data_IF_712092647247
#
_entry.id   IF_712092647247
#
_cell.length_a   1.000
_cell.length_b   1.000
_cell.length_c   1.000
_cell.angle_alpha   90.00
_cell.angle_beta   90.00
_cell.angle_gamma   90.00
#
_symmetry.space_group_name_H-M   'P 1'
#
loop_
_entity.id
_entity.type
_entity.pdbx_description
1 polymer ?
#
# COMPACT_ATOMS: atom_id res chain seq x y z
N UNK A 1 -8.06 36.40 25.77
CA UNK A 1 -8.86 36.13 24.78
C UNK A 1 -8.81 34.83 24.12
N UNK A 2 -9.81 34.25 23.59
CA UNK A 2 -10.20 32.84 23.38
C UNK A 2 -9.02 32.12 22.91
N UNK A 3 -8.28 30.76 23.50
CA UNK A 3 -9.41 29.42 23.55
C UNK A 3 -8.60 28.95 21.27
N UNK A 4 -7.43 28.60 21.48
CA UNK A 4 -7.69 27.20 20.50
C UNK A 4 -6.12 26.64 21.15
N UNK A 5 -6.32 25.79 21.83
CA UNK A 5 -5.39 24.34 22.47
C UNK A 5 -5.98 23.86 21.38
N UNK A 6 -5.13 24.02 19.75
CA UNK A 6 -5.41 22.07 19.18
C UNK A 6 -4.95 21.49 19.62
N UNK A 7 -5.35 20.66 20.36
CA UNK A 7 -4.75 18.92 21.18
C UNK A 7 -4.86 18.25 19.88
N UNK A 8 -4.36 17.98 19.43
CA UNK A 8 -4.55 16.83 18.44
C UNK A 8 -3.58 15.36 19.43
N UNK A 9 -4.73 15.14 19.78
CA UNK A 9 -5.07 13.86 20.21
C UNK A 9 -4.88 12.49 19.17
N UNK A 10 -3.41 12.71 19.34
CA UNK A 10 -2.70 11.31 18.47
C UNK A 10 -3.11 10.03 19.78
N UNK A 11 -4.39 9.61 19.07
CA UNK A 11 -4.91 8.48 19.45
C UNK A 11 -3.63 7.16 19.75
N UNK A 12 -3.06 7.09 20.50
CA UNK A 12 -2.39 6.15 20.94
C UNK A 12 -3.36 4.21 20.88
N UNK A 13 -3.16 4.20 19.13
CA UNK A 13 -3.23 2.89 18.66
C UNK A 13 -1.82 1.83 19.35
N UNK A 14 -1.65 1.35 21.27
CA UNK A 14 -1.44 0.43 21.20
C UNK A 14 -1.95 -1.01 20.52
N UNK A 15 -1.13 -1.40 19.32
CA UNK A 15 -2.25 -2.34 19.05
C UNK A 15 -0.58 -3.26 18.76
N UNK A 16 -0.30 -4.50 19.76
CA UNK A 16 0.82 -5.36 19.51
C UNK A 16 0.63 -5.64 17.80
N UNK A 17 1.15 -5.13 16.77
CA UNK A 17 1.27 -5.80 15.75
C UNK A 17 1.98 -7.24 15.58
N UNK A 18 1.03 -8.06 15.70
CA UNK A 18 1.35 -9.51 14.97
C UNK A 18 1.52 -9.09 13.78
N UNK A 19 2.86 -9.42 13.43
CA UNK A 19 2.96 -9.69 11.99
C UNK A 19 2.12 -10.63 11.32
N UNK A 20 0.90 -9.51 10.88
CA UNK A 20 -0.14 -10.27 9.91
C UNK A 20 0.37 -10.67 8.61
N UNK A 21 0.17 -11.87 8.68
CA UNK A 21 1.07 -12.01 7.03
C UNK A 21 -0.36 -12.02 6.00
N UNK A 22 0.14 -11.06 5.35
CA UNK A 22 -0.60 -10.50 4.18
C UNK A 22 -1.68 -11.51 3.48
N UNK A 23 -2.97 -11.05 3.81
CA UNK A 23 -3.71 -11.72 2.71
C UNK A 23 -3.42 -12.39 1.59
N UNK A 24 -4.31 -13.32 1.04
CA UNK A 24 -4.01 -13.82 -0.23
C UNK A 24 -3.65 -12.53 -1.12
N UNK A 25 -5.01 -11.91 -1.34
CA UNK A 25 -5.33 -10.30 -1.77
C UNK A 25 -4.30 -9.73 -2.02
N UNK A 26 -3.16 -9.28 -0.93
CA UNK A 26 -2.42 -8.51 -1.11
C UNK A 26 -0.78 -9.11 -1.54
N UNK A 27 -0.67 -10.43 -1.18
CA UNK A 27 0.12 -11.18 -1.95
C UNK A 27 0.44 -11.13 -3.41
N UNK A 28 -0.86 -11.34 -4.00
CA UNK A 28 -1.31 -10.78 -5.38
C UNK A 28 -0.47 -9.55 -5.86
N UNK A 29 -1.48 -8.59 -4.96
CA UNK A 29 -1.41 -7.13 -5.63
C UNK A 29 0.09 -6.84 -5.53
N UNK A 30 0.80 -7.38 -4.85
CA UNK A 30 2.15 -7.05 -4.49
C UNK A 30 3.10 -7.61 -5.61
N UNK A 31 2.59 -8.76 -5.65
CA UNK A 31 3.21 -9.59 -7.07
C UNK A 31 2.96 -9.15 -8.34
N UNK A 32 2.25 -8.53 -8.47
CA UNK A 32 1.78 -7.71 -9.62
C UNK A 32 2.56 -6.48 -9.89
N UNK A 33 2.90 -5.66 -8.82
CA UNK A 33 3.14 -4.78 -8.96
C UNK A 33 4.87 -4.91 -9.44
N UNK A 34 5.73 -6.17 -8.62
CA UNK A 34 6.73 -6.55 -9.06
C UNK A 34 7.09 -7.03 -10.41
N UNK A 35 5.89 -7.21 -10.94
CA UNK A 35 5.90 -7.70 -12.54
C UNK A 35 5.81 -6.68 -13.35
N UNK A 36 4.73 -5.23 -12.88
CA UNK A 36 4.91 -4.12 -13.42
C UNK A 36 6.40 -3.47 -13.58
N UNK A 37 6.46 -3.20 -12.39
CA UNK A 37 8.31 -2.31 -12.11
C UNK A 37 9.26 -3.03 -12.93
N UNK A 38 9.16 -4.55 -13.00
CA UNK A 38 10.25 -5.48 -13.88
C UNK A 38 9.87 -4.97 -15.47
N UNK A 39 8.70 -4.66 -16.00
CA UNK A 39 8.64 -4.23 -17.07
C UNK A 39 8.23 -2.78 -17.27
N UNK A 40 8.74 -2.32 -16.70
CA UNK A 40 9.47 -0.03 -16.76
C UNK A 40 10.51 0.16 -16.70
N UNK A 41 11.12 1.46 -17.17
CA UNK A 41 12.62 1.49 -17.18
C UNK A 41 13.23 1.74 -15.51
N UNK A 42 13.85 1.41 -15.95
CA UNK A 42 14.93 1.52 -14.25
C UNK A 42 14.33 2.21 -13.69
N UNK A 43 15.24 4.05 -13.93
CA UNK A 43 14.72 4.83 -13.56
C UNK A 43 13.07 5.11 -13.29
N UNK A 44 12.12 4.39 -13.93
CA UNK A 44 11.00 4.47 -13.26
C UNK A 44 10.57 3.68 -11.89
N UNK A 45 11.38 2.56 -12.16
CA UNK A 45 11.18 1.19 -11.35
C UNK A 45 11.76 1.81 -10.03
N UNK A 46 12.76 2.31 -9.40
CA UNK A 46 13.71 2.70 -8.31
C UNK A 46 12.56 3.55 -7.07
N UNK A 47 11.88 4.19 -7.77
CA UNK A 47 10.73 4.80 -7.05
C UNK A 47 9.92 4.16 -6.69
N UNK A 48 9.28 3.05 -7.48
CA UNK A 48 7.61 2.35 -7.75
C UNK A 48 8.15 1.09 -6.33
N UNK A 49 9.74 0.65 -6.45
CA UNK A 49 10.25 -0.18 -5.35
C UNK A 49 10.14 0.66 -3.39
N UNK A 50 10.60 1.47 -3.73
CA UNK A 50 10.42 2.59 -2.69
C UNK A 50 9.70 2.47 -1.72
N UNK A 51 8.41 3.12 -2.81
CA UNK A 51 6.83 3.44 -2.45
C UNK A 51 6.03 2.06 -2.48
N UNK A 52 6.59 0.88 -2.96
CA UNK A 52 6.15 -0.21 -2.71
C UNK A 52 6.51 -1.03 -0.87
N UNK A 53 7.51 -0.61 -0.90
CA UNK A 53 8.08 -1.60 0.08
C UNK A 53 7.07 -0.54 1.65
N UNK A 54 6.83 1.02 1.59
CA UNK A 54 6.45 1.75 2.15
C UNK A 54 5.03 1.64 2.69
N UNK A 55 3.94 1.27 1.03
CA UNK A 55 2.87 0.75 0.78
C UNK A 55 2.56 -0.75 1.74
N UNK A 56 3.54 -1.75 1.73
CA UNK A 56 3.70 -3.25 2.25
C UNK A 56 3.95 -2.99 3.77
N UNK A 57 4.68 -2.20 4.29
CA UNK A 57 4.75 -1.94 5.66
C UNK A 57 2.92 -1.45 6.37
N UNK A 58 2.67 -0.08 5.65
CA UNK A 58 1.27 0.66 5.87
C UNK A 58 0.33 -0.73 5.97
N UNK A 59 0.30 -0.86 4.99
CA UNK A 59 -0.98 -1.85 4.65
C UNK A 59 -1.12 -3.10 5.76
N UNK A 60 0.13 -3.78 5.81
CA UNK A 60 0.40 -4.51 7.00
C UNK A 60 0.31 -4.35 8.62
N UNK A 61 -0.08 -3.62 8.46
CA UNK A 61 -0.44 -2.45 10.19
C UNK A 61 -1.95 -2.26 10.00
N UNK A 62 -2.72 -2.53 8.92
CA UNK A 62 -4.10 -2.26 8.65
C UNK A 62 -4.75 -3.71 9.45
N UNK A 63 -5.88 -3.53 9.83
CA UNK A 63 -6.89 -4.96 10.22
C UNK A 63 -7.27 -5.69 8.63
N UNK A 64 -7.30 -6.69 8.58
CA UNK A 64 -7.12 -7.54 7.71
C UNK A 64 -8.06 -7.10 6.60
N UNK A 65 -9.73 -6.69 6.79
CA UNK A 65 -10.75 -6.87 6.44
C UNK A 65 -10.47 -5.36 5.67
N UNK A 66 -9.32 -4.25 6.09
CA UNK A 66 -8.97 -3.10 5.48
C UNK A 66 -8.17 -3.08 4.57
N UNK A 67 -7.00 -4.63 5.04
CA UNK A 67 -5.80 -4.81 4.19
C UNK A 67 -6.26 -5.39 2.64
N UNK A 68 -7.25 -6.29 3.02
CA UNK A 68 -7.76 -6.61 2.16
C UNK A 68 -8.54 -5.84 0.75
N UNK A 69 -9.18 -4.80 1.47
CA UNK A 69 -9.72 -3.97 0.30
C UNK A 69 -9.42 -2.85 -0.25
N UNK A 70 -7.88 -2.75 0.54
CA UNK A 70 -6.67 -1.67 -0.07
C UNK A 70 -6.41 -2.49 -1.37
N UNK A 71 -5.65 -3.90 -0.93
CA UNK A 71 -5.15 -4.14 -2.03
C UNK A 71 -6.33 -4.88 -3.14
N UNK A 72 -7.70 -5.22 -2.97
CA UNK A 72 -8.12 -5.44 -4.43
C UNK A 72 -8.37 -4.16 -4.93
N UNK A 73 -8.62 -2.68 -4.49
CA UNK A 73 -8.61 -1.61 -5.43
C UNK A 73 -7.24 -1.46 -5.86
N UNK A 74 -6.02 -1.78 -5.38
CA UNK A 74 -4.92 -1.46 -5.40
C UNK A 74 -4.80 -2.45 -7.34
N UNK A 75 -5.70 -3.94 -7.15
CA UNK A 75 -5.16 -4.55 -8.45
C UNK A 75 -6.01 -3.85 -9.51
N UNK A 76 -7.45 -3.62 -8.92
CA UNK A 76 -7.96 -2.72 -10.24
C UNK A 76 -7.32 -1.65 -10.65
N UNK A 77 -6.78 -0.87 -10.18
CA UNK A 77 -5.70 0.45 -10.14
C UNK A 77 -4.61 -0.06 -11.16
N UNK A 78 -4.14 -1.13 -10.85
CA UNK A 78 -2.81 -1.71 -11.59
C UNK A 78 -3.03 -2.48 -12.88
N UNK A 79 -4.30 -3.14 -13.00
CA UNK A 79 -5.22 -3.34 -14.22
C UNK A 79 -5.06 -2.47 -15.10
N UNK A 80 -6.21 -1.37 -14.58
CA UNK A 80 -5.84 0.21 -15.80
C UNK A 80 -4.79 0.70 -16.34
N UNK A 81 -3.62 0.86 -15.15
CA UNK A 81 -2.41 1.17 -15.60
C UNK A 81 -1.67 0.42 -16.39
N UNK A 82 -1.77 -1.18 -16.50
CA UNK A 82 -1.17 -2.13 -17.15
C UNK A 82 -1.94 -2.08 -18.97
N UNK A 83 -3.07 -1.73 -18.60
CA UNK A 83 -3.83 -1.44 -19.81
C UNK A 83 -3.36 0.14 -20.87
N UNK A 84 -2.79 0.88 -19.77
CA UNK A 84 -2.59 2.57 -20.72
C UNK A 84 -1.04 2.31 -20.86
N UNK A 85 -0.05 1.09 -20.54
CA UNK A 85 0.68 0.85 -21.18
C UNK A 85 0.71 0.81 -22.76
N UNK A 86 1.64 1.24 -23.46
CA UNK A 86 2.34 1.26 -24.79
C UNK A 86 3.09 -0.62 -24.66
N UNK A 87 2.64 -1.01 -25.90
CA UNK A 87 2.93 -2.07 -25.68
C UNK A 87 4.42 -3.01 -26.10
#
# INVERSE_FOLDING_TARGET
MQKNILAVLFATVASFASAADLSATCKQYFSDIDEYVKAVPAEQSSMMKQQLDASKQQISAMPADTQEQACKQGIESLKQMKTMMPK
#
